data_IF_414458187525
#
_entry.id   IF_414458187525
#
_cell.length_a   1.000
_cell.length_b   1.000
_cell.length_c   1.000
_cell.angle_alpha   90.00
_cell.angle_beta   90.00
_cell.angle_gamma   90.00
#
_symmetry.space_group_name_H-M   'P 1'
#
loop_
_entity.id
_entity.type
_entity.pdbx_description
1 polymer ?
#
# COMPACT_ATOMS: atom_id res chain seq x y z
N UNK A 1 4.49 -15.27 -28.64
CA UNK A 1 4.08 -13.44 -29.49
C UNK A 1 4.92 -13.08 -29.12
N UNK A 2 5.85 -12.42 -30.28
CA UNK A 2 6.91 -11.68 -30.54
C UNK A 2 6.28 -10.02 -30.57
N UNK A 3 6.41 -9.53 -29.57
CA UNK A 3 5.63 -8.00 -29.32
C UNK A 3 6.92 -7.43 -30.10
N UNK A 4 6.68 -6.16 -30.85
CA UNK A 4 7.67 -5.28 -31.05
C UNK A 4 7.84 -4.29 -30.15
N UNK A 5 8.84 -3.55 -29.26
CA UNK A 5 9.04 -3.21 -28.29
C UNK A 5 8.05 -2.10 -27.94
N UNK A 6 7.68 -1.31 -28.95
CA UNK A 6 6.68 -0.51 -28.81
C UNK A 6 5.33 -1.19 -28.28
N UNK A 7 4.95 -2.00 -28.99
CA UNK A 7 3.46 -3.13 -28.55
C UNK A 7 3.71 -3.71 -26.97
N UNK A 8 4.85 -3.96 -26.55
CA UNK A 8 5.31 -4.13 -25.38
C UNK A 8 5.00 -3.69 -24.47
N UNK A 9 5.69 -2.31 -24.49
CA UNK A 9 5.20 -1.15 -23.67
C UNK A 9 3.84 -0.70 -23.63
N UNK A 10 3.10 -0.69 -24.49
CA UNK A 10 1.89 -0.23 -24.68
C UNK A 10 0.59 -1.40 -24.03
N UNK A 11 1.06 -2.95 -24.36
CA UNK A 11 0.46 -4.06 -23.88
C UNK A 11 0.75 -3.51 -22.28
N UNK A 12 2.15 -3.42 -22.10
CA UNK A 12 2.19 -3.70 -20.39
C UNK A 12 1.54 -1.81 -19.24
N UNK A 13 1.40 -1.10 -20.09
CA UNK A 13 0.75 0.40 -19.97
C UNK A 13 -0.66 0.18 -19.52
N UNK A 14 -1.09 -0.47 -20.35
CA UNK A 14 -2.76 -1.30 -20.31
C UNK A 14 -2.85 -2.00 -19.31
N UNK A 15 -1.97 -3.12 -18.92
CA UNK A 15 -2.45 -4.30 -18.29
C UNK A 15 -2.19 -3.78 -16.84
N UNK A 16 -1.25 -1.85 -16.61
CA UNK A 16 -0.71 -1.96 -15.23
C UNK A 16 -2.27 -1.23 -15.08
N UNK A 17 -2.41 -0.33 -15.93
CA UNK A 17 -3.79 0.09 -15.73
C UNK A 17 -5.18 -0.60 -15.27
N UNK A 18 -5.14 -1.41 -15.55
CA UNK A 18 -6.17 -2.23 -15.90
C UNK A 18 -6.19 -3.09 -13.97
N UNK A 19 -4.88 -3.46 -13.35
CA UNK A 19 -4.57 -4.00 -12.38
C UNK A 19 -4.86 -3.03 -11.51
N UNK A 20 -4.15 -1.89 -11.23
CA UNK A 20 -3.97 -0.74 -10.62
C UNK A 20 -5.79 -0.08 -10.54
N UNK A 21 -6.36 0.20 -11.36
CA UNK A 21 -8.24 -0.05 -11.05
C UNK A 21 -8.62 -0.89 -10.57
N UNK A 22 -8.26 -2.34 -11.03
CA UNK A 22 -9.48 -3.57 -10.26
C UNK A 22 -8.64 -3.38 -8.87
N UNK A 23 -7.66 -3.01 -8.09
CA UNK A 23 -6.85 -3.32 -7.00
C UNK A 23 -7.70 -2.11 -6.16
N UNK A 24 -7.70 -0.81 -6.85
CA UNK A 24 -8.41 0.41 -6.26
C UNK A 24 -10.05 -0.22 -5.89
N UNK A 25 -10.41 -0.55 -7.23
CA UNK A 25 -11.70 -0.83 -6.52
C UNK A 25 -12.65 -1.93 -6.02
N UNK A 26 -11.42 -2.59 -5.88
CA UNK A 26 -11.92 -3.68 -4.70
C UNK A 26 -11.42 -3.15 -3.42
N UNK A 27 -10.37 -2.48 -3.11
CA UNK A 27 -9.98 -1.87 -2.20
C UNK A 27 -11.36 -1.18 -1.39
N UNK A 28 -11.76 -0.33 -1.45
CA UNK A 28 -12.94 0.51 -1.11
C UNK A 28 -13.91 -0.41 -0.54
N UNK A 29 -14.68 -1.35 -1.17
CA UNK A 29 -15.77 -2.17 -0.52
C UNK A 29 -15.37 -2.99 0.62
N UNK A 30 -14.19 -3.58 0.44
CA UNK A 30 -12.91 -4.55 1.39
C UNK A 30 -12.83 -3.18 2.72
N UNK A 31 -12.48 -2.35 2.92
CA UNK A 31 -12.47 -1.23 3.82
C UNK A 31 -13.89 -1.53 4.51
N UNK A 32 -14.92 -0.71 3.43
CA UNK A 32 -15.98 -0.89 4.00
C UNK A 32 -16.91 -2.00 4.95
N UNK A 33 -16.61 -2.92 4.00
CA UNK A 33 -17.26 -3.89 5.10
C UNK A 33 -16.01 -4.29 6.29
N UNK A 34 -15.09 -4.10 6.62
CA UNK A 34 -14.87 -3.84 8.42
C UNK A 34 -15.55 -2.72 8.94
N UNK A 35 -15.64 -1.83 8.87
CA UNK A 35 -16.41 -0.71 8.68
C UNK A 35 -18.09 -1.43 9.23
N UNK A 36 -18.61 -1.89 8.49
CA UNK A 36 -19.69 -2.37 8.74
C UNK A 36 -20.25 -3.55 9.22
N UNK A 37 -19.08 -4.20 10.03
CA UNK A 37 -19.09 -5.85 10.89
C UNK A 37 -19.14 -5.39 12.11
N UNK A 38 -18.76 -4.30 12.62
CA UNK A 38 -18.64 -3.93 13.87
C UNK A 38 -19.04 -2.75 14.14
N UNK A 39 -19.93 -2.78 15.78
CA UNK A 39 -19.96 -1.02 16.33
C UNK A 39 -19.56 -0.51 16.32
N UNK A 40 -19.47 0.85 16.67
CA UNK A 40 -18.97 2.32 16.51
C UNK A 40 -18.04 2.30 17.31
N UNK A 41 -18.19 1.55 18.54
CA UNK A 41 -17.00 1.48 19.70
C UNK A 41 -15.34 0.85 19.06
N UNK A 42 -15.95 -0.39 18.12
CA UNK A 42 -15.27 -1.12 17.80
C UNK A 42 -14.46 -0.64 16.46
N UNK A 43 -14.75 -0.11 15.81
CA UNK A 43 -14.40 0.26 14.76
C UNK A 43 -12.71 1.17 14.44
N UNK A 44 -12.57 1.63 15.49
CA UNK A 44 -10.96 2.04 15.59
C UNK A 44 -10.26 0.76 15.69
N UNK A 45 -10.35 -0.10 16.68
CA UNK A 45 -9.48 -1.34 16.87
C UNK A 45 -9.64 -2.14 15.52
N UNK A 46 -10.90 -2.04 14.75
CA UNK A 46 -10.82 -2.96 13.28
C UNK A 46 -10.40 -2.79 12.55
N UNK A 47 -10.00 -1.24 12.68
CA UNK A 47 -8.88 -0.44 11.23
C UNK A 47 -7.63 -0.67 11.78
N UNK A 48 -7.28 -0.67 13.25
CA UNK A 48 -5.78 -0.82 13.48
C UNK A 48 -5.50 -2.22 13.73
N UNK A 49 -6.33 -3.57 13.54
CA UNK A 49 -6.04 -4.66 13.43
C UNK A 49 -5.44 -5.00 11.62
N UNK A 50 -6.91 -3.83 11.08
CA UNK A 50 -6.44 -4.31 9.51
C UNK A 50 -4.96 -3.85 9.02
N UNK A 51 -4.89 -2.59 9.75
CA UNK A 51 -3.91 -1.75 9.17
C UNK A 51 -2.40 -2.26 9.62
N UNK A 52 -2.63 -3.55 10.48
CA UNK A 52 -1.49 -4.19 11.11
C UNK A 52 -1.09 -5.89 9.91
N UNK A 53 -2.63 -5.98 9.41
CA UNK A 53 -2.39 -7.32 8.80
C UNK A 53 -2.46 -6.51 7.46
N UNK A 54 -2.53 -5.83 6.67
CA UNK A 54 -1.75 -5.17 5.40
C UNK A 54 -0.20 -4.80 5.79
N UNK A 55 0.24 -4.07 6.52
CA UNK A 55 1.86 -4.05 6.87
C UNK A 55 2.55 -5.24 7.19
N UNK A 56 1.91 -5.79 7.90
CA UNK A 56 2.57 -7.86 7.84
C UNK A 56 2.35 -8.67 7.08
N UNK A 57 1.03 -8.38 5.92
CA UNK A 57 1.16 -8.97 4.78
C UNK A 57 2.84 -8.42 4.03
N UNK A 58 2.53 -7.18 3.67
CA UNK A 58 3.68 -6.26 2.66
C UNK A 58 5.11 -6.67 2.96
N UNK A 59 5.42 -6.98 4.27
CA UNK A 59 6.28 -7.23 4.98
C UNK A 59 6.72 -8.33 4.67
N UNK A 60 5.90 -9.64 4.44
CA UNK A 60 5.84 -10.96 3.94
C UNK A 60 5.85 -11.07 2.46
N UNK A 61 5.38 -10.16 1.67
CA UNK A 61 5.47 -9.70 -0.22
C UNK A 61 7.16 -9.34 -0.30
N UNK A 62 7.79 -8.54 0.72
CA UNK A 62 8.80 -7.90 0.37
C UNK A 62 9.64 -9.17 0.53
N UNK A 63 9.75 -9.68 1.14
CA UNK A 63 10.33 -11.09 2.05
C UNK A 63 10.56 -12.02 0.57
N UNK A 64 9.20 -11.85 0.13
CA UNK A 64 9.05 -13.44 -0.91
C UNK A 64 10.88 -13.56 -2.06
N UNK A 65 11.32 -12.87 -2.84
CA UNK A 65 12.58 -12.99 -3.51
C UNK A 65 13.42 -13.21 -3.02
N UNK A 66 13.64 -13.19 -1.61
CA UNK A 66 14.57 -13.64 -0.95
C UNK A 66 14.67 -14.59 -0.42
N UNK A 67 13.30 -14.86 0.20
CA UNK A 67 12.95 -16.21 0.58
C UNK A 67 13.24 -17.41 -0.81
N UNK A 68 12.78 -17.14 -1.84
CA UNK A 68 12.84 -17.84 -2.68
C UNK A 68 14.49 -18.06 -3.60
N UNK A 69 15.36 -17.03 -3.18
CA UNK A 69 16.93 -17.04 -3.60
C UNK A 69 17.48 -17.93 -2.18
N UNK A 70 16.62 -17.90 -1.24
CA UNK A 70 17.33 -18.77 -0.44
C UNK A 70 17.02 -20.25 -0.49
N UNK A 71 15.78 -20.81 -1.52
CA UNK A 71 15.81 -21.76 -2.00
C UNK A 71 16.19 -21.96 -2.97
N UNK A 72 17.64 -21.13 -3.54
CA UNK A 72 18.38 -21.39 -4.74
C UNK A 72 17.87 -21.15 -5.89
N UNK A 73 16.75 -20.34 -6.06
CA UNK A 73 15.80 -19.96 -6.90
C UNK A 73 16.64 -18.65 -7.35
N UNK A 74 17.08 -18.54 -9.08
CA UNK A 74 17.77 -17.22 -9.37
C UNK A 74 17.09 -16.45 -9.05
N UNK A 75 18.02 -15.31 -8.43
CA UNK A 75 17.61 -13.82 -7.94
C UNK A 75 18.73 -12.67 -9.02
N UNK A 76 19.00 -13.24 -10.25
CA UNK A 76 19.97 -12.14 -11.39
C UNK A 76 19.67 -13.01 -12.14
N UNK A 77 19.43 -12.51 -13.29
CA UNK A 77 18.79 -13.04 -14.76
C UNK A 77 19.76 -11.69 -16.17
N UNK A 78 19.96 -12.67 -17.15
CA UNK A 78 20.70 -11.68 -18.19
C UNK A 78 19.51 -10.00 -18.13
N UNK A 79 20.64 -9.61 -19.31
CA UNK A 79 19.88 -8.35 -19.81
C UNK A 79 18.75 -8.33 -20.59
N UNK A 80 17.54 -7.98 -20.25
CA UNK A 80 15.69 -7.90 -20.41
C UNK A 80 15.13 -9.07 -20.32
N UNK A 81 15.49 -9.95 -19.20
CA UNK A 81 14.66 -10.98 -18.68
C UNK A 81 14.72 -10.61 -16.91
N UNK A 82 13.46 -10.94 -16.38
CA UNK A 82 12.62 -10.85 -15.11
C UNK A 82 13.39 -11.90 -14.46
N UNK A 83 14.17 -11.54 -12.88
CA UNK A 83 14.64 -13.02 -12.63
C UNK A 83 13.45 -13.59 -12.15
N UNK A 84 13.85 -14.93 -11.65
CA UNK A 84 12.84 -16.40 -11.43
C UNK A 84 12.25 -15.90 -10.77
N UNK A 85 13.12 -15.36 -8.83
CA UNK A 85 12.58 -14.98 -7.64
C UNK A 85 11.59 -14.21 -7.81
N UNK A 86 11.41 -13.23 -8.86
CA UNK A 86 10.66 -12.12 -9.04
C UNK A 86 9.34 -12.32 -9.80
N UNK A 87 9.61 -13.36 -10.79
CA UNK A 87 8.46 -14.35 -11.59
C UNK A 87 7.54 -15.21 -10.62
N UNK A 88 8.22 -15.71 -9.60
CA UNK A 88 7.42 -16.73 -8.24
C UNK A 88 6.67 -16.15 -7.82
N UNK A 89 7.85 -14.79 -6.83
CA UNK A 89 7.03 -13.80 -6.49
C UNK A 89 5.70 -13.24 -7.02
N UNK A 90 5.50 -13.11 -7.98
CA UNK A 90 4.10 -12.17 -8.61
C UNK A 90 2.97 -13.60 -8.59
N UNK A 91 3.56 -14.96 -9.15
CA UNK A 91 2.54 -15.57 -9.43
C UNK A 91 1.92 -16.28 -8.02
N UNK A 92 2.78 -16.65 -7.27
CA UNK A 92 2.30 -16.76 -5.83
C UNK A 92 0.95 -15.98 -4.81
N UNK A 93 2.39 -14.59 -5.50
CA UNK A 93 0.92 -13.46 -4.87
C UNK A 93 -0.26 -13.19 -5.37
N UNK A 94 -0.03 -13.67 -6.61
CA UNK A 94 -1.45 -13.76 -7.49
C UNK A 94 -2.35 -14.74 -7.04
N UNK A 95 -2.04 -15.63 -6.96
CA UNK A 95 -2.87 -17.15 -6.23
C UNK A 95 -3.18 -17.25 -4.93
N UNK A 96 -2.10 -16.33 -4.06
CA UNK A 96 -2.92 -15.98 -2.45
C UNK A 96 -3.82 -15.18 -2.76
N UNK A 97 -4.11 -13.88 -3.26
CA UNK A 97 -5.25 -12.93 -3.69
C UNK A 97 -5.74 -13.60 -4.29
N UNK A 98 -6.37 -14.75 -5.59
CA UNK A 98 -7.58 -15.09 -5.83
C UNK A 98 -8.20 -15.77 -4.73
N UNK A 99 -7.46 -16.45 -4.05
CA UNK A 99 -7.91 -17.53 -2.75
C UNK A 99 -8.25 -16.93 -1.91
N UNK A 100 -7.92 -15.73 -1.60
CA UNK A 100 -8.34 -14.96 -0.34
C UNK A 100 -9.51 -13.99 -0.65
N UNK A 101 -9.63 -13.53 -1.79
CA UNK A 101 -11.01 -12.88 -2.48
C UNK A 101 -11.98 -14.57 -2.22
N UNK A 102 -11.79 -14.76 -3.15
CA UNK A 102 -12.58 -16.04 -2.94
C UNK A 102 -13.42 -16.77 -1.94
N UNK A 103 -12.27 -17.07 -0.70
CA UNK A 103 -12.72 -17.62 0.72
C UNK A 103 -13.68 -16.35 1.34
N UNK A 104 -13.20 -15.23 1.37
CA UNK A 104 -14.29 -13.53 1.69
C UNK A 104 -15.44 -13.75 0.85
N UNK A 105 -15.70 -14.02 -0.40
CA UNK A 105 -17.38 -13.75 -1.53
C UNK A 105 -17.77 -15.50 -0.60
N UNK A 106 -17.16 -16.71 -0.42
CA UNK A 106 -18.04 -17.18 -0.05
C UNK A 106 -17.82 -17.71 1.53
N UNK A 107 -17.63 -17.27 2.44
CA UNK A 107 -17.62 -16.98 3.58
C UNK A 107 -18.14 -15.86 4.13
N UNK A 108 -18.14 -14.77 3.98
CA UNK A 108 -18.11 -13.61 4.84
C UNK A 108 -19.63 -13.34 3.80
N UNK A 109 -20.73 -13.22 4.91
CA UNK A 109 -21.97 -12.82 4.75
C UNK A 109 -22.12 -11.36 4.88
N UNK A 110 -22.52 -10.35 4.20
CA UNK A 110 -22.61 -8.58 4.23
C UNK A 110 -24.23 -8.76 5.01
N UNK A 111 -24.19 -7.87 5.75
CA UNK A 111 -26.01 -7.52 6.18
C UNK A 111 -26.88 -7.06 5.72
N UNK A 112 -27.74 -7.89 5.76
CA UNK A 112 -28.98 -7.25 4.44
C UNK A 112 -28.79 -5.75 4.94
N UNK A 113 -29.60 -4.69 4.30
CA UNK A 113 -30.01 -3.25 4.49
C UNK A 113 -30.86 -3.04 5.85
N UNK A 114 -31.88 -3.84 6.17
CA UNK A 114 -32.85 -3.73 7.10
C UNK A 114 -31.68 -4.36 8.72
N UNK A 115 -31.18 -5.38 8.18
CA UNK A 115 -30.65 -5.98 9.54
C UNK A 115 -29.05 -4.76 9.87
N UNK A 116 -28.32 -3.96 8.78
CA UNK A 116 -27.81 -3.18 9.10
C UNK A 116 -28.48 -1.95 9.66
N UNK A 117 -29.66 -1.46 9.60
CA UNK A 117 -30.22 -0.41 9.74
C UNK A 117 -30.61 -0.96 11.60
N UNK A 118 -30.98 -2.00 11.85
CA UNK A 118 -31.23 -2.53 13.00
C UNK A 118 -29.93 -2.63 13.92
N UNK A 119 -28.56 -2.32 13.25
CA UNK A 119 -27.26 -3.16 13.87
C UNK A 119 -26.89 -2.13 14.43
N UNK A 120 -27.11 -1.00 13.67
CA UNK A 120 -26.54 0.62 13.64
C UNK A 120 -27.50 1.68 14.20
N UNK A 121 -28.31 1.06 14.42
CA UNK A 121 -29.77 2.03 15.44
C UNK A 121 -30.19 2.75 14.29
N UNK A 122 -30.40 2.59 13.32
CA UNK A 122 -30.52 3.52 11.98
C UNK A 122 -32.45 3.22 11.75
N UNK A 123 -33.00 4.19 11.38
CA UNK A 123 -34.59 3.69 11.15
C UNK A 123 -34.49 3.14 10.17
N UNK A 124 -35.12 1.77 9.45
CA UNK A 124 -34.94 1.09 8.50
C UNK A 124 -36.29 1.46 7.19
N UNK A 125 -36.86 2.72 7.88
CA UNK A 125 -38.09 3.19 7.00
C UNK A 125 -37.94 4.56 6.45
N UNK A 126 -36.20 5.27 6.65
CA UNK A 126 -35.62 6.28 6.76
C UNK A 126 -34.80 5.95 5.43
N UNK A 127 -34.35 4.54 5.37
CA UNK A 127 -33.38 4.21 4.40
C UNK A 127 -34.02 4.18 2.60
N UNK A 128 -35.10 4.34 2.53
CA UNK A 128 -35.19 4.38 1.08
C UNK A 128 -35.51 5.93 0.30
N UNK A 129 -35.01 6.68 1.24
CA UNK A 129 -34.41 7.67 -0.04
C UNK A 129 -33.44 7.55 -0.96
N UNK A 130 -33.96 7.94 -1.97
CA UNK A 130 -32.87 7.37 -3.20
C UNK A 130 -31.34 8.69 -2.64
N UNK A 131 -30.52 7.85 -2.69
CA UNK A 131 -29.06 8.50 -2.35
C UNK A 131 -29.17 9.40 -3.32
N UNK A 132 -28.31 10.80 -2.72
CA UNK A 132 -28.56 11.75 -3.63
C UNK A 132 -27.00 11.81 -4.59
N UNK A 133 -27.27 12.45 -5.99
CA UNK A 133 -26.52 11.87 -6.91
C UNK A 133 -25.07 12.99 -6.58
N UNK A 134 -24.17 11.98 -6.74
CA UNK A 134 -22.38 12.43 -6.47
C UNK A 134 -22.49 13.88 -6.66
N UNK A 135 -22.93 14.40 -7.52
CA UNK A 135 -22.63 16.17 -7.89
C UNK A 135 -23.36 16.61 -6.15
N UNK A 136 -24.50 16.44 -6.01
CA UNK A 136 -25.13 16.99 -4.71
C UNK A 136 -24.16 16.67 -3.33
N UNK A 137 -24.12 15.21 -3.42
CA UNK A 137 -22.80 15.04 -2.41
C UNK A 137 -21.91 15.22 -2.26
N UNK A 138 -21.10 16.03 -3.82
CA UNK A 138 -19.75 16.95 -3.27
C UNK A 138 -19.67 18.92 -2.90
N UNK A 139 -21.20 18.68 -3.54
CA UNK A 139 -21.49 20.38 -3.02
C UNK A 139 -22.08 20.58 -1.83
N UNK A 140 -22.11 19.50 -0.62
CA UNK A 140 -22.66 19.07 0.31
C UNK A 140 -21.47 18.89 1.22
N UNK A 141 -20.30 18.76 0.75
CA UNK A 141 -19.25 18.04 1.31
C UNK A 141 -18.73 19.59 2.99
N UNK A 142 -18.54 18.72 3.61
CA UNK A 142 -18.17 19.26 4.82
C UNK A 142 -16.79 19.99 4.28
N UNK A 143 -16.21 20.51 5.28
CA UNK A 143 -14.98 21.47 4.62
C UNK A 143 -13.59 20.45 5.12
N UNK A 144 -14.24 20.24 5.73
CA UNK A 144 -12.94 18.55 6.43
C UNK A 144 -12.94 17.77 4.92
N UNK A 145 -13.27 17.31 4.83
CA UNK A 145 -13.67 16.26 3.46
C UNK A 145 -12.56 17.35 2.22
N UNK A 146 -12.85 18.24 1.85
CA UNK A 146 -11.79 19.00 0.91
C UNK A 146 -10.35 19.28 1.80
N UNK A 147 -9.80 19.45 2.80
CA UNK A 147 -9.47 19.65 3.74
C UNK A 147 -8.39 18.57 3.79
N UNK A 148 -8.57 17.55 4.36
CA UNK A 148 -8.24 16.18 4.08
C UNK A 148 -8.09 15.03 3.07
N UNK A 149 -8.96 16.08 1.67
CA UNK A 149 -8.29 15.50 0.09
C UNK A 149 -7.40 16.11 0.18
N UNK A 150 -7.27 17.26 0.29
CA UNK A 150 -5.79 18.16 -0.02
C UNK A 150 -4.30 17.87 0.43
N UNK A 151 -4.47 17.11 1.62
CA UNK A 151 -3.53 16.74 2.24
C UNK A 151 -3.25 15.43 1.69
N UNK A 152 -4.11 14.41 1.64
CA UNK A 152 -4.06 13.31 0.64
C UNK A 152 -3.26 13.74 -0.46
N UNK A 153 -3.97 14.35 -1.32
CA UNK A 153 -3.36 14.69 -2.35
C UNK A 153 -1.75 14.67 -2.42
N UNK A 154 -1.03 15.41 -1.66
CA UNK A 154 -0.01 15.82 -1.57
C UNK A 154 0.95 14.77 -0.96
N UNK A 155 0.30 13.81 0.35
CA UNK A 155 1.17 12.99 0.78
C UNK A 155 1.47 11.39 -0.46
N UNK A 156 0.04 11.41 -1.44
CA UNK A 156 0.32 10.50 -2.39
C UNK A 156 1.14 11.01 -3.62
N UNK A 157 1.37 12.61 -3.75
CA UNK A 157 2.36 12.17 -4.99
C UNK A 157 3.81 12.38 -3.95
N UNK A 158 3.78 12.85 -2.55
CA UNK A 158 5.21 11.83 -2.03
C UNK A 158 5.19 10.68 -2.26
N UNK A 159 4.48 9.98 -1.97
CA UNK A 159 4.60 8.54 -1.66
C UNK A 159 5.38 7.66 -3.47
N UNK A 160 4.48 8.54 -4.59
CA UNK A 160 4.49 8.23 -5.85
C UNK A 160 5.97 8.64 -6.29
N UNK A 161 6.30 9.57 -5.69
CA UNK A 161 7.80 10.25 -5.62
C UNK A 161 9.10 9.14 -5.32
N UNK A 162 8.47 8.79 -3.84
CA UNK A 162 9.35 7.72 -3.26
C UNK A 162 9.37 6.09 -3.76
N UNK A 163 8.53 5.38 -4.54
CA UNK A 163 8.11 4.68 -5.41
C UNK A 163 9.14 4.71 -6.58
N UNK A 164 9.15 5.19 -7.11
CA UNK A 164 9.65 6.26 -8.41
C UNK A 164 10.77 5.94 -8.23
N UNK A 165 11.16 7.13 -7.67
CA UNK A 165 12.46 7.69 -7.83
C UNK A 165 13.76 7.11 -6.68
N UNK A 166 13.09 5.99 -5.73
CA UNK A 166 13.99 5.69 -4.43
C UNK A 166 14.94 4.62 -4.85
N UNK A 167 15.06 4.05 -6.07
CA UNK A 167 15.99 2.97 -6.57
C UNK A 167 17.03 4.09 -6.97
N UNK A 168 16.63 4.77 -8.03
CA UNK A 168 17.83 5.41 -8.69
C UNK A 168 18.41 6.31 -7.66
N UNK A 169 17.96 6.97 -6.75
CA UNK A 169 18.79 7.88 -5.56
C UNK A 169 19.63 7.44 -4.45
N UNK A 170 19.06 6.15 -4.04
CA UNK A 170 20.28 4.86 -3.37
C UNK A 170 20.92 4.81 -4.53
N UNK A 171 21.11 4.33 -5.91
CA UNK A 171 22.04 3.68 -6.28
C UNK A 171 23.40 4.76 -6.54
N UNK A 172 22.62 5.93 -6.88
CA UNK A 172 23.65 6.97 -7.19
C UNK A 172 24.44 7.29 -5.70
N UNK A 173 23.54 7.30 -4.63
CA UNK A 173 24.06 8.07 -3.10
C UNK A 173 25.09 7.06 -2.27
N UNK A 174 24.62 5.76 -2.61
CA UNK A 174 25.22 4.82 -1.99
C UNK A 174 26.44 4.25 -2.59
N UNK A 175 25.93 3.85 -3.96
CA UNK A 175 26.50 3.38 -4.81
C UNK A 175 27.34 3.52 -5.88
N UNK A 176 27.28 5.02 -5.97
CA UNK A 176 27.83 5.80 -6.81
C UNK A 176 27.65 5.61 -8.48
N UNK A 177 26.11 5.03 -8.69
CA UNK A 177 26.14 5.00 -9.85
C UNK A 177 24.52 5.41 -10.66
N UNK A 178 24.66 5.85 -11.50
CA UNK A 178 23.03 6.36 -12.13
C UNK A 178 22.70 5.15 -13.38
N UNK A 179 24.22 4.34 -14.00
CA UNK A 179 23.44 3.15 -14.78
C UNK A 179 22.55 2.09 -14.45
N UNK A 180 21.61 2.37 -15.06
CA UNK A 180 20.46 0.68 -14.68
C UNK A 180 21.17 -0.13 -15.25
N UNK A 181 21.97 -0.21 -15.84
CA UNK A 181 22.50 -2.05 -15.71
C UNK A 181 23.93 -2.18 -15.03
N UNK A 182 24.22 -1.91 -14.52
CA UNK A 182 25.67 -1.62 -13.49
C UNK A 182 24.89 -2.95 -12.40
N UNK A 183 25.70 -3.36 -12.12
CA UNK A 183 25.11 -4.60 -10.90
C UNK A 183 25.60 -3.77 -9.25
N UNK A 184 26.47 -1.99 -9.24
CA UNK A 184 25.78 -1.52 -8.24
C UNK A 184 24.12 -1.01 -8.55
N UNK A 185 23.43 -0.65 -9.48
CA UNK A 185 22.52 -0.20 -9.35
C UNK A 185 21.17 -1.53 -9.37
N UNK A 186 21.46 -3.04 -9.72
CA UNK A 186 20.74 -4.10 -9.05
C UNK A 186 21.02 -4.22 -7.59
N UNK A 187 21.99 -3.85 -7.10
CA UNK A 187 22.99 -4.29 -5.40
C UNK A 187 21.72 -2.77 -4.82
N UNK A 188 21.51 -1.45 -4.82
CA UNK A 188 20.52 -1.14 -4.84
C UNK A 188 19.16 -1.12 -4.72
N UNK A 189 19.21 -2.06 -5.89
CA UNK A 189 17.18 -2.63 -6.03
C UNK A 189 17.08 -3.79 -4.66
N UNK A 190 17.91 -4.56 -4.62
CA UNK A 190 17.79 -5.35 -3.53
C UNK A 190 17.35 -4.71 -2.38
N UNK A 191 18.70 -4.12 -1.98
CA UNK A 191 18.59 -3.16 -0.71
C UNK A 191 17.89 -2.18 -0.50
N UNK A 192 16.84 -1.80 -1.41
CA UNK A 192 15.57 -1.11 -1.76
C UNK A 192 14.44 -1.76 -0.87
N UNK A 193 14.33 -2.99 -1.37
CA UNK A 193 13.23 -4.43 -1.20
C UNK A 193 13.27 -4.42 0.20
N UNK A 194 15.13 -4.41 1.00
CA UNK A 194 15.28 -4.57 1.98
C UNK A 194 14.41 -3.39 3.02
N UNK A 195 14.66 -2.43 2.57
CA UNK A 195 14.43 -0.69 3.42
C UNK A 195 12.97 -0.97 3.41
N UNK A 196 12.36 -1.17 2.54
CA UNK A 196 10.79 -1.15 2.35
C UNK A 196 10.12 -2.45 3.17
N UNK A 197 11.05 -3.56 3.57
CA UNK A 197 10.79 -4.22 4.31
C UNK A 197 10.83 -3.99 5.74
N UNK A 198 12.11 -2.53 6.12
CA UNK A 198 12.01 -2.17 7.71
C UNK A 198 11.16 -1.47 7.70
N UNK A 199 10.13 -0.58 6.53
CA UNK A 199 9.51 0.67 6.58
C UNK A 199 8.52 -0.29 7.25
N UNK A 200 8.05 -1.28 6.81
CA UNK A 200 6.86 -2.21 6.94
C UNK A 200 6.51 -2.73 8.43
N UNK A 201 7.88 -2.94 8.78
CA UNK A 201 8.30 -2.98 10.30
C UNK A 201 8.06 -1.54 11.15
N UNK A 202 8.46 -0.53 10.79
CA UNK A 202 7.79 0.70 11.71
C UNK A 202 6.58 1.15 11.34
N UNK A 203 5.90 0.72 9.90
CA UNK A 203 4.20 0.92 9.91
C UNK A 203 3.39 0.25 10.87
N UNK A 204 4.24 -1.33 11.35
CA UNK A 204 3.39 -2.55 12.18
C UNK A 204 3.67 -1.60 13.39
N UNK A 205 4.26 -1.36 14.34
CA UNK A 205 5.23 -0.81 15.07
C UNK A 205 4.30 0.27 15.70
N UNK A 206 4.00 1.78 14.53
CA UNK A 206 3.22 3.03 14.19
C UNK A 206 1.47 2.27 14.56
N UNK A 207 1.36 1.66 14.08
CA UNK A 207 -0.51 1.08 13.88
C UNK A 207 -0.66 0.44 15.89
N UNK A 208 0.30 -0.06 16.33
CA UNK A 208 0.20 -0.26 17.73
C UNK A 208 -0.12 1.32 18.79
N UNK A 209 0.62 2.17 18.25
CA UNK A 209 0.88 3.35 18.78
C UNK A 209 -0.19 4.74 18.68
N UNK A 210 -0.64 3.88 17.32
CA UNK A 210 -2.28 5.36 17.17
C UNK A 210 -3.28 4.80 17.78
N UNK A 211 -3.57 3.69 18.41
CA UNK A 211 -5.02 3.95 19.14
C UNK A 211 -4.53 4.54 20.65
N UNK A 212 -3.16 4.66 20.86
CA UNK A 212 -3.36 5.39 22.02
C UNK A 212 -3.24 6.76 22.30
N UNK A 213 -3.76 7.67 21.39
CA UNK A 213 -3.65 9.38 21.19
C UNK A 213 -5.09 9.55 21.74
N UNK A 214 -5.09 10.22 22.15
CA UNK A 214 -6.50 10.81 22.78
C UNK A 214 -7.00 11.72 21.59
N UNK A 215 -6.58 12.10 20.64
CA UNK A 215 -7.10 12.65 19.45
C UNK A 215 -6.37 12.38 18.29
N UNK A 216 -7.24 11.79 17.40
CA UNK A 216 -7.08 11.28 15.70
C UNK A 216 -6.47 12.67 14.76
N UNK A 217 -6.65 13.97 15.32
CA UNK A 217 -5.44 14.85 14.41
C UNK A 217 -4.47 14.93 15.02
N UNK A 218 -4.27 14.88 16.04
CA UNK A 218 -2.75 14.50 16.76
C UNK A 218 -2.00 13.67 16.27
N UNK A 219 -2.93 12.81 16.23
CA UNK A 219 -1.82 11.33 15.86
C UNK A 219 -1.36 11.51 14.33
N UNK A 220 -2.54 12.33 13.50
CA UNK A 220 -2.59 12.39 12.14
C UNK A 220 -1.35 13.05 11.61
N UNK A 221 -1.21 14.46 12.62
CA UNK A 221 -0.18 15.59 12.13
C UNK A 221 1.65 15.01 12.67
N UNK A 222 1.51 14.14 13.41
CA UNK A 222 2.85 13.59 14.32
C UNK A 222 2.88 12.08 13.83
N UNK A 223 2.16 11.76 12.89
CA UNK A 223 2.21 10.60 11.72
C UNK A 223 3.20 11.62 10.58
N UNK A 224 2.35 12.54 10.01
CA UNK A 224 3.22 13.71 8.67
C UNK A 224 3.97 14.18 9.19
N UNK A 225 4.64 14.28 10.53
CA UNK A 225 6.02 14.98 10.68
C UNK A 225 7.14 14.25 11.03
N UNK A 226 6.85 12.76 10.94
CA UNK A 226 7.63 12.05 11.39
C UNK A 226 8.05 11.66 10.19
N UNK A 227 7.20 11.22 9.01
CA UNK A 227 7.34 10.86 7.88
C UNK A 227 7.97 11.77 7.08
N UNK A 228 7.10 12.98 7.58
CA UNK A 228 8.33 14.33 6.61
C UNK A 228 9.87 14.01 6.78
N UNK A 229 10.22 13.42 8.15
CA UNK A 229 11.70 13.48 8.92
C UNK A 229 12.40 12.71 8.28
N UNK A 230 11.67 11.23 8.17
CA UNK A 230 12.18 10.35 7.30
C UNK A 230 12.41 10.18 5.56
N UNK A 231 11.34 11.43 5.26
CA UNK A 231 11.68 11.67 3.81
C UNK A 231 12.92 12.56 3.82
N UNK A 232 13.36 13.48 4.34
CA UNK A 232 14.36 14.21 4.96
C UNK A 232 15.54 13.63 4.53
N UNK A 233 15.52 13.02 5.98
CA UNK A 233 16.89 12.33 6.53
C UNK A 233 17.48 11.52 5.75
N UNK A 234 17.24 10.83 4.15
CA UNK A 234 17.28 9.89 3.53
C UNK A 234 18.42 11.15 2.31
N UNK A 235 18.20 12.74 2.08
CA UNK A 235 18.96 13.46 1.46
C UNK A 235 20.12 13.32 2.43
N UNK A 236 20.54 13.08 4.04
CA UNK A 236 21.65 13.41 4.17
C UNK A 236 22.40 12.01 4.89
N UNK A 237 21.67 11.00 4.24
CA UNK A 237 22.36 9.98 4.59
C UNK A 237 22.62 8.85 3.41
N UNK A 238 24.22 8.65 3.14
CA UNK A 238 24.61 8.17 2.69
C UNK A 238 25.49 6.87 2.59
N UNK A 239 25.01 6.07 3.82
CA UNK A 239 25.48 4.97 4.43
C UNK A 239 24.22 3.85 5.14
N UNK A 240 24.65 2.71 3.91
CA UNK A 240 23.16 1.92 3.34
C UNK A 240 22.45 1.29 5.28
N UNK A 241 23.26 1.10 5.60
CA UNK A 241 22.66 0.88 6.92
C UNK A 241 21.78 1.91 8.16
N UNK A 242 22.44 2.80 8.17
CA UNK A 242 21.91 4.28 8.42
C UNK A 242 20.60 4.65 7.83
N UNK A 243 20.32 4.36 6.50
CA UNK A 243 19.20 4.08 5.57
C UNK A 243 17.94 3.41 6.19
N UNK A 244 18.08 2.43 7.12
CA UNK A 244 17.27 2.05 7.72
C UNK A 244 16.69 2.97 9.19
N UNK A 245 16.89 3.84 9.57
CA UNK A 245 16.11 4.81 10.58
C UNK A 245 15.41 5.54 9.93
N UNK A 246 15.89 6.29 8.81
CA UNK A 246 14.95 6.88 7.41
C UNK A 246 13.37 6.17 7.76
N UNK A 247 14.07 4.74 7.06
CA UNK A 247 12.64 4.00 6.34
C UNK A 247 11.60 3.49 7.83
N UNK A 248 12.87 3.57 8.99
CA UNK A 248 11.36 3.02 10.09
C UNK A 248 10.50 4.06 10.37
N UNK A 249 11.08 5.62 10.34
CA UNK A 249 10.31 6.76 10.25
C UNK A 249 8.96 6.79 9.11
#
# INVERSE_FOLDING_TARGET
FSFTFAGAMIFGLIALMLLDTSINMAMQPFKMLVGDMVGEEQKSKAYSIQSFLVNAGGLVGFMFPFLFAWFGIANTAPEGQVPDTVKYSFYIGAAILILCVLFTTLKVKEMPPKEYAQFHGIDPDKTEEKAPGMLTLLKKAPSAFWTVGLVQFFCWAAFLYMWTYTNGAIADTVWGTTDVKSEGYQTAGNWVGILFAVQSVGSVLWALIIPKFRNIKTAYVVSLLIGAVGFASVFFIHDQYLLFISFLL
#
